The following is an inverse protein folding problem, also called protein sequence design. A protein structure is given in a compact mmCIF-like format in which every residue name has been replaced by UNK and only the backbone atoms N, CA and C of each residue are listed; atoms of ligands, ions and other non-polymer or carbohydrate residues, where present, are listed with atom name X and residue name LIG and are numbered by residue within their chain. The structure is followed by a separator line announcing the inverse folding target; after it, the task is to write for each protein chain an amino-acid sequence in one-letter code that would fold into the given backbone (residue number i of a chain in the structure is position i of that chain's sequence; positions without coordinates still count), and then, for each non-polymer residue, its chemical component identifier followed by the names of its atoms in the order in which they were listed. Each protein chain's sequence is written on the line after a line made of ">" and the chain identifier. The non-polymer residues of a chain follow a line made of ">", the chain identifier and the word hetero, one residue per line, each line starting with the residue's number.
data_IF_872580208269
#
_entry.id   IF_872580208269
#
_cell.length_a   1.000
_cell.length_b   1.000
_cell.length_c   1.000
_cell.angle_alpha   90.00
_cell.angle_beta   90.00
_cell.angle_gamma   90.00
#
_symmetry.space_group_name_H-M   'P 1'
#
loop_
_entity.id
_entity.type
_entity.pdbx_description
1 polymer ?
#
# COMPACT_ATOMS: atom_id res chain seq x y z
N UNK A 1 -9.50 4.02 -15.61
CA UNK A 1 -9.52 4.67 -14.25
C UNK A 1 -8.43 5.05 -14.07
N UNK A 2 -8.30 6.46 -13.76
CA UNK A 2 -6.95 7.32 -13.38
C UNK A 2 -7.26 7.50 -12.42
N UNK A 3 -5.80 8.03 -11.34
CA UNK A 3 -6.42 8.62 -9.97
C UNK A 3 -5.24 9.53 -9.91
N UNK A 4 -5.24 10.96 -9.23
CA UNK A 4 -4.84 11.86 -9.45
C UNK A 4 -4.80 12.97 -7.97
N UNK A 5 -3.89 13.22 -7.36
CA UNK A 5 -3.71 13.61 -6.18
C UNK A 5 -3.18 15.35 -6.05
N UNK A 6 -3.57 16.31 -5.65
CA UNK A 6 -2.66 17.40 -5.36
C UNK A 6 -3.21 17.93 -4.02
N UNK A 7 -1.94 18.45 -3.27
CA UNK A 7 -1.60 18.14 -1.83
C UNK A 7 -0.84 20.12 -1.87
N UNK A 8 -1.40 20.93 -1.31
CA UNK A 8 -0.83 22.39 -0.68
C UNK A 8 -0.99 22.42 0.93
N UNK A 9 0.56 22.83 1.45
CA UNK A 9 0.75 22.99 2.73
C UNK A 9 -0.02 22.13 3.84
N UNK A 10 0.48 21.11 3.55
CA UNK A 10 0.28 19.97 4.44
C UNK A 10 1.59 19.08 5.13
N UNK A 11 1.91 19.66 6.16
CA UNK A 11 3.11 18.80 6.95
C UNK A 11 4.57 19.35 5.96
N UNK A 12 4.98 18.51 5.98
CA UNK A 12 6.47 18.60 4.97
C UNK A 12 5.76 18.97 3.25
N UNK A 13 4.87 18.35 3.09
CA UNK A 13 4.40 18.46 1.58
C UNK A 13 4.42 19.88 1.45
N UNK A 14 4.63 21.08 0.45
CA UNK A 14 4.61 22.16 0.31
C UNK A 14 3.41 22.25 -0.74
N UNK A 15 3.59 21.63 -1.75
CA UNK A 15 2.97 21.92 -3.38
C UNK A 15 3.50 20.64 -4.59
N UNK A 16 2.11 19.51 -4.25
CA UNK A 16 2.29 18.62 -4.85
C UNK A 16 0.80 19.07 -5.92
N UNK A 17 1.08 19.00 -7.15
CA UNK A 17 0.24 19.51 -7.94
C UNK A 17 -0.17 18.27 -9.28
N UNK A 18 -1.76 17.74 -9.17
CA UNK A 18 -2.22 16.47 -9.95
C UNK A 18 -1.26 15.93 -10.50
N UNK A 19 -0.51 14.84 -9.10
CA UNK A 19 0.04 14.32 -9.33
C UNK A 19 -0.41 12.66 -9.78
N UNK A 20 -0.19 11.91 -10.47
CA UNK A 20 -0.68 10.74 -11.18
C UNK A 20 -0.37 10.05 -10.31
N UNK A 21 -1.20 9.03 -10.08
CA UNK A 21 -1.08 7.55 -8.97
C UNK A 21 -1.70 6.54 -10.13
N UNK A 22 -0.24 5.91 -10.37
CA UNK A 22 -0.71 4.89 -11.03
C UNK A 22 -0.51 3.39 -10.57
N UNK A 23 -1.03 2.21 -11.14
CA UNK A 23 -1.50 0.94 -10.53
C UNK A 23 0.05 0.52 -9.32
N UNK A 24 1.39 0.82 -10.01
CA UNK A 24 2.43 0.35 -9.22
C UNK A 24 3.14 2.23 -9.11
N UNK A 25 2.93 2.88 -8.36
CA UNK A 25 3.80 4.03 -8.01
C UNK A 25 4.66 3.54 -6.79
N UNK A 26 6.12 4.74 -6.93
CA UNK A 26 7.39 4.43 -6.21
C UNK A 26 7.52 5.46 -5.69
N UNK A 27 7.58 6.14 -4.49
CA UNK A 27 8.31 7.13 -4.02
C UNK A 27 9.71 6.79 -3.21
N UNK A 28 10.59 7.54 -3.77
CA UNK A 28 11.95 8.11 -3.01
C UNK A 28 12.21 8.84 -2.66
N UNK A 29 13.27 9.20 -2.02
CA UNK A 29 13.68 10.60 -1.68
C UNK A 29 14.56 10.43 -0.46
N UNK A 30 15.26 11.31 0.24
CA UNK A 30 16.30 11.34 1.57
C UNK A 30 14.83 11.17 2.84
N UNK A 31 15.63 10.64 3.55
CA UNK A 31 15.03 10.74 5.62
C UNK A 31 14.13 12.23 5.47
N UNK A 32 13.21 11.78 6.36
CA UNK A 32 12.07 13.15 6.88
C UNK A 32 11.69 14.15 5.26
N UNK A 33 11.90 14.01 4.11
CA UNK A 33 11.59 14.49 2.65
C UNK A 33 9.95 14.70 2.62
N UNK A 34 9.17 13.56 3.24
CA UNK A 34 7.77 14.06 3.33
C UNK A 34 6.97 12.26 2.32
N UNK A 35 7.73 10.98 2.03
CA UNK A 35 7.54 10.07 1.44
C UNK A 35 6.42 9.29 2.38
N UNK A 36 6.67 9.22 3.25
CA UNK A 36 5.55 8.12 4.37
C UNK A 36 4.69 9.20 4.67
N UNK A 37 4.86 10.61 4.51
CA UNK A 37 3.53 11.90 4.61
C UNK A 37 2.48 11.35 3.45
N UNK A 38 3.39 11.59 2.29
CA UNK A 38 2.23 11.63 1.06
C UNK A 38 2.04 10.66 0.90
N UNK A 39 1.99 9.21 1.50
CA UNK A 39 1.20 7.93 1.30
C UNK A 39 0.62 7.39 2.25
N UNK A 40 0.59 8.27 3.44
CA UNK A 40 -0.20 8.48 4.31
C UNK A 40 -1.56 8.89 4.03
N UNK A 41 -1.12 10.14 3.32
CA UNK A 41 -2.72 11.26 3.08
C UNK A 41 -2.99 10.12 1.84
N UNK A 42 -2.44 9.90 0.80
CA UNK A 42 -2.94 8.54 -0.69
C UNK A 42 -4.16 7.68 0.24
N UNK A 43 -3.76 7.09 1.76
CA UNK A 43 -4.14 5.79 1.75
C UNK A 43 -5.06 7.05 2.90
N UNK A 44 -5.28 7.55 3.53
CA UNK A 44 -6.27 8.54 4.20
C UNK A 44 -7.27 8.76 3.04
N UNK A 45 -6.67 9.26 1.81
CA UNK A 45 -7.78 9.70 0.85
C UNK A 45 -8.88 8.53 -0.07
N UNK A 46 -8.06 7.69 -0.23
CA UNK A 46 -8.65 6.24 -1.02
C UNK A 46 -9.47 5.57 0.14
N UNK A 47 -9.33 6.20 1.24
CA UNK A 47 -9.92 5.38 2.43
C UNK A 47 -11.62 6.59 2.52
N UNK A 48 -11.27 7.64 2.19
CA UNK A 48 -12.60 8.37 2.11
C UNK A 48 -13.24 8.13 0.63
N UNK A 49 -12.39 8.02 -0.42
CA UNK A 49 -12.89 7.66 -1.25
C UNK A 49 -13.93 5.43 -1.37
N UNK A 50 -13.25 5.22 -0.76
CA UNK A 50 -14.32 3.88 -0.37
C UNK A 50 -15.52 4.41 0.35
N UNK A 51 -15.31 5.24 1.31
CA UNK A 51 -16.71 5.95 2.10
C UNK A 51 -17.43 6.50 1.13
N UNK A 52 -17.19 7.14 0.27
CA UNK A 52 -18.10 7.82 -0.53
C UNK A 52 -18.99 6.13 -2.04
N UNK A 53 -18.20 5.58 -2.06
CA UNK A 53 -19.14 4.36 -3.07
C UNK A 53 -19.85 3.90 -1.64
N UNK A 54 -19.20 3.35 -0.49
CA UNK A 54 -20.07 2.78 -0.04
C UNK A 54 -21.74 3.39 0.22
N UNK A 55 -21.80 5.00 0.35
CA UNK A 55 -22.37 6.18 0.82
C UNK A 55 -23.59 5.88 -0.44
N UNK A 56 -22.73 5.91 -1.63
CA UNK A 56 -23.52 5.57 -2.87
C UNK A 56 -24.24 5.05 -2.96
N UNK A 57 -23.64 3.42 -2.88
CA UNK A 57 -24.59 3.07 -2.68
C UNK A 57 -25.32 2.26 -1.97
N UNK A 58 -25.56 2.80 -1.05
CA UNK A 58 -26.77 2.74 0.32
C UNK A 58 -27.53 3.87 -0.63
N UNK A 59 -27.20 4.93 -1.02
CA UNK A 59 -28.67 5.55 -1.29
C UNK A 59 -28.88 5.35 -2.52
N UNK A 60 -28.45 4.65 -3.91
CA UNK A 60 -29.39 3.73 -4.21
C UNK A 60 -29.98 2.71 -3.68
N UNK A 61 -30.04 2.22 -3.02
CA UNK A 61 -30.23 0.71 -2.13
C UNK A 61 -31.45 1.49 -0.76
N UNK A 62 -32.03 2.74 -1.45
CA UNK A 62 -33.01 3.61 -0.31
C UNK A 62 -32.46 4.10 0.87
N UNK A 63 -31.55 4.19 1.36
CA UNK A 63 -30.81 4.52 2.39
C UNK A 63 -30.35 6.00 2.51
N UNK A 64 -31.07 7.00 2.62
CA UNK A 64 -31.02 8.43 2.03
C UNK A 64 -29.89 9.24 3.31
N UNK A 65 -30.25 8.54 4.29
CA UNK A 65 -29.39 9.22 5.61
C UNK A 65 -27.86 8.12 5.77
N UNK A 66 -27.08 8.96 5.48
CA UNK A 66 -25.73 8.25 5.78
C UNK A 66 -25.62 7.97 7.60
N UNK A 67 -25.35 7.13 7.67
CA UNK A 67 -24.99 7.15 9.14
C UNK A 67 -23.56 7.07 9.15
N UNK A 68 -22.84 7.13 8.22
CA UNK A 68 -21.08 7.35 8.67
C UNK A 68 -20.81 8.68 8.85
N UNK A 69 -20.80 9.19 10.54
CA UNK A 69 -19.77 10.77 10.70
C UNK A 69 -18.96 10.63 9.97
N UNK A 70 -17.87 10.74 9.27
CA UNK A 70 -16.84 11.02 8.80
C UNK A 70 -16.57 12.25 9.92
N UNK A 71 -15.53 11.82 10.69
CA UNK A 71 -14.92 13.17 11.27
C UNK A 71 -13.55 13.24 11.14
N UNK A 72 -12.81 14.22 10.49
CA UNK A 72 -11.85 14.54 9.76
C UNK A 72 -10.73 15.18 10.98
N UNK A 73 -11.28 14.96 11.56
CA UNK A 73 -10.20 15.96 13.06
C UNK A 73 -9.50 14.16 14.02
N UNK A 74 -10.77 13.18 14.01
CA UNK A 74 -10.55 11.87 14.58
C UNK A 74 -9.72 10.71 13.74
N UNK A 75 -9.62 11.05 12.40
CA UNK A 75 -8.92 10.42 11.41
C UNK A 75 -7.46 10.89 11.69
N UNK A 76 -7.52 12.49 11.93
CA UNK A 76 -6.29 13.15 11.69
C UNK A 76 -5.21 12.59 13.00
N UNK A 77 -6.18 12.40 13.89
CA UNK A 77 -5.51 11.73 15.52
C UNK A 77 -5.32 10.77 15.56
N UNK A 78 -6.11 10.25 14.75
CA UNK A 78 -5.69 8.25 15.12
C UNK A 78 -4.52 8.00 13.91
N UNK A 79 -4.36 8.68 12.83
CA UNK A 79 -2.97 8.37 11.87
C UNK A 79 -1.49 9.38 12.36
N UNK A 80 -1.56 10.46 13.34
CA UNK A 80 -0.67 10.72 13.52
C UNK A 80 -0.78 12.06 13.02
N UNK A 81 -1.41 12.53 11.84
CA UNK A 81 -1.15 13.78 11.25
C UNK A 81 -2.04 15.08 11.54
N UNK A 82 -2.64 15.03 12.97
CA UNK A 82 -3.50 16.48 13.18
C UNK A 82 -2.76 17.31 13.28
N UNK A 83 -1.19 17.59 13.84
CA UNK A 83 0.01 18.76 13.55
C UNK A 83 0.37 19.53 12.27
N UNK A 84 0.23 18.37 10.98
CA UNK A 84 0.59 18.60 9.56
C UNK A 84 -0.49 19.63 8.99
N UNK A 85 -1.93 19.47 9.91
CA UNK A 85 -3.15 20.31 9.36
C UNK A 85 -3.20 22.05 9.34
N UNK A 86 -3.18 22.95 8.05
CA UNK A 86 -3.43 23.96 8.66
C UNK A 86 -4.32 24.10 8.12
N UNK A 87 -4.85 25.79 8.75
CA UNK A 87 -5.67 26.41 8.05
C UNK A 87 -5.81 26.50 6.07
N UNK A 88 -4.58 26.89 5.85
CA UNK A 88 -3.69 26.85 4.08
C UNK A 88 -4.03 25.37 3.72
N UNK A 89 -3.65 24.33 3.69
CA UNK A 89 -4.02 23.20 3.87
C UNK A 89 -5.08 22.80 2.97
N UNK A 90 -4.57 22.52 1.80
CA UNK A 90 -5.57 21.51 0.62
C UNK A 90 -5.45 20.50 -0.07
N UNK A 91 -6.48 19.27 0.35
CA UNK A 91 -5.90 18.14 -0.62
C UNK A 91 -6.81 17.88 -1.58
N UNK A 92 -6.93 17.04 -2.45
CA UNK A 92 -7.92 17.07 -3.88
C UNK A 92 -7.52 15.72 -4.20
N UNK A 93 -8.04 14.40 -4.45
CA UNK A 93 -7.86 13.21 -4.81
C UNK A 93 -8.92 12.78 -5.81
N UNK A 94 -8.50 12.97 -6.94
CA UNK A 94 -9.71 12.57 -8.29
C UNK A 94 -9.43 11.58 -8.51
N UNK A 95 -10.27 10.50 -8.69
CA UNK A 95 -10.79 9.58 -9.44
C UNK A 95 -11.57 10.01 -11.24
N UNK A 96 -10.80 9.71 -11.93
CA UNK A 96 -11.24 9.66 -13.34
C UNK A 96 -11.89 8.16 -14.49
N UNK A 97 -12.83 8.45 -14.46
CA UNK A 97 -12.98 6.93 -14.78
C UNK A 97 -13.15 7.37 -16.35
N UNK A 98 -13.19 5.85 -16.69
CA UNK A 98 -13.13 5.72 -18.64
C UNK A 98 -14.64 6.47 -18.97
N UNK A 99 -14.32 7.33 -20.30
CA UNK A 99 -15.56 8.15 -20.51
C UNK A 99 -15.01 9.05 -20.07
N UNK A 100 -14.43 10.15 -19.22
CA UNK A 100 -13.88 11.19 -18.88
C UNK A 100 -14.63 12.00 -17.27
N UNK A 101 -15.74 10.91 -17.02
CA UNK A 101 -16.01 11.52 -15.55
C UNK A 101 -15.54 11.34 -14.47
N UNK A 102 -15.03 12.13 -13.64
CA UNK A 102 -14.28 12.48 -13.13
C UNK A 102 -14.94 12.70 -11.28
N UNK A 103 -14.41 11.99 -10.19
CA UNK A 103 -15.27 12.19 -8.42
C UNK A 103 -14.00 12.51 -7.90
N UNK A 104 -14.28 13.79 -7.58
CA UNK A 104 -13.17 13.98 -6.27
C UNK A 104 -13.75 13.90 -4.71
N UNK A 105 -12.52 13.82 -3.69
CA UNK A 105 -12.52 14.00 -2.42
C UNK A 105 -11.93 15.20 -2.03
N UNK A 106 -12.51 15.73 -1.61
CA UNK A 106 -12.04 17.29 -1.36
C UNK A 106 -11.93 17.68 0.62
N UNK A 107 -10.45 18.03 0.77
CA UNK A 107 -10.52 18.78 2.32
C UNK A 107 -9.96 20.13 2.43
N UNK A 108 -10.40 21.25 2.73
CA UNK A 108 -9.91 21.96 2.08
C UNK A 108 -10.49 23.39 3.12
N UNK A 109 -9.58 24.35 3.82
CA UNK A 109 -9.95 25.11 4.87
C UNK A 109 -10.44 24.35 6.56
N UNK A 110 -10.07 22.98 6.68
CA UNK A 110 -9.94 22.07 7.84
C UNK A 110 -11.09 21.36 7.76
N UNK A 111 -11.95 21.31 6.77
CA UNK A 111 -12.98 20.70 6.45
C UNK A 111 -12.84 19.61 5.45
N UNK A 112 -13.55 18.66 5.48
CA UNK A 112 -14.01 17.07 4.41
C UNK A 112 -15.32 18.16 3.81
N UNK A 113 -15.34 18.53 2.62
CA UNK A 113 -16.24 18.84 1.09
C UNK A 113 -17.09 17.56 1.14
N UNK A 114 -18.43 17.81 1.30
CA UNK A 114 -19.46 16.26 0.64
C UNK A 114 -18.71 16.09 -0.99
N UNK A 115 -18.81 14.64 -0.82
CA UNK A 115 -18.19 14.22 -2.13
C UNK A 115 -19.44 14.19 -3.04
N UNK A 116 -19.84 13.91 -4.14
CA UNK A 116 -21.00 13.85 -5.05
C UNK A 116 -20.81 12.22 -5.07
N UNK A 117 -22.29 12.04 -5.65
CA UNK A 117 -23.11 10.81 -5.46
C UNK A 117 -22.59 9.81 -6.69
N UNK A 118 -21.56 8.80 -6.85
CA UNK A 118 -21.37 8.13 -7.43
C UNK A 118 -22.07 7.50 -7.94
N UNK A 119 -22.11 7.38 -9.29
CA UNK A 119 -23.11 6.64 -10.49
C UNK A 119 -22.84 5.16 -10.90
N UNK A 120 -23.86 4.58 -10.53
CA UNK A 120 -24.17 2.95 -10.85
C UNK A 120 -23.11 2.45 -10.99
N UNK A 121 -22.96 2.98 -12.00
CA UNK A 121 -21.44 2.04 -13.11
C UNK A 121 -19.77 2.26 -12.65
N UNK A 122 -19.98 3.05 -11.84
CA UNK A 122 -18.97 3.79 -11.80
C UNK A 122 -18.55 3.01 -9.97
N UNK A 123 -19.88 2.48 -9.19
CA UNK A 123 -19.26 2.03 -8.17
C UNK A 123 -18.24 1.02 -8.11
N UNK A 124 -17.78 0.57 -6.80
CA UNK A 124 -16.49 -0.34 -6.50
C UNK A 124 -17.02 -0.73 -5.52
N UNK A 125 -15.96 -1.92 -5.01
CA UNK A 125 -15.36 -1.75 -3.72
C UNK A 125 -13.71 -2.05 -3.22
N UNK A 126 -13.94 -1.16 -2.58
CA UNK A 126 -12.53 -0.85 -2.47
C UNK A 126 -11.86 -1.71 -0.73
N UNK A 127 -10.67 -2.20 -0.60
CA UNK A 127 -10.00 -2.30 0.74
C UNK A 127 -8.29 -1.56 0.15
N UNK A 128 -8.19 -1.07 1.28
CA UNK A 128 -7.37 -0.52 1.63
C UNK A 128 -6.05 -1.29 2.39
N UNK A 129 -4.77 -1.08 2.23
CA UNK A 129 -3.86 -1.88 3.41
C UNK A 129 -2.59 -1.00 3.43
N UNK A 130 -2.11 -1.32 4.62
CA UNK A 130 -1.35 -0.25 4.64
C UNK A 130 -0.16 -1.08 5.50
N UNK A 131 0.82 -1.60 4.88
CA UNK A 131 1.97 -1.87 5.77
C UNK A 131 3.54 -1.31 6.20
N UNK A 132 3.50 -0.74 7.42
CA UNK A 132 4.24 0.01 8.00
C UNK A 132 5.58 -0.62 8.07
N UNK A 133 6.30 -0.19 8.47
CA UNK A 133 8.08 -0.14 8.38
C UNK A 133 8.29 -1.20 9.90
N UNK A 134 7.14 -1.18 11.06
CA UNK A 134 7.48 -1.72 11.85
C UNK A 134 6.75 -2.73 11.76
N UNK A 135 6.54 -3.75 10.90
CA UNK A 135 5.77 -5.20 10.73
C UNK A 135 6.95 -6.19 11.18
N UNK A 136 8.23 -5.96 11.29
CA UNK A 136 9.01 -6.44 12.17
C UNK A 136 8.65 -7.14 13.41
N UNK A 137 7.76 -6.30 14.06
CA UNK A 137 7.82 -6.56 15.42
C UNK A 137 6.68 -7.76 15.56
N UNK A 138 5.62 -7.50 14.43
CA UNK A 138 4.08 -8.54 13.95
C UNK A 138 4.69 -10.38 14.63
N UNK A 139 6.08 -10.76 14.53
CA UNK A 139 6.14 -12.36 14.89
C UNK A 139 6.39 -12.02 16.26
N UNK A 140 6.68 -11.31 17.20
CA UNK A 140 6.91 -11.27 18.39
C UNK A 140 5.48 -10.57 19.13
N UNK A 141 4.49 -9.74 17.93
CA UNK A 141 3.66 -9.43 18.85
C UNK A 141 2.51 -10.40 18.53
N UNK A 142 2.39 -10.93 18.08
CA UNK A 142 1.57 -12.67 17.87
C UNK A 142 1.25 -13.06 18.73
N UNK A 143 2.67 -13.29 19.71
CA UNK A 143 2.49 -13.86 20.96
C UNK A 143 1.59 -13.76 21.95
N UNK A 144 0.96 -14.39 23.22
CA UNK A 144 -0.29 -14.18 23.42
C UNK A 144 0.61 -13.27 24.82
N UNK A 145 2.10 -13.57 25.23
CA UNK A 145 2.28 -12.24 26.27
C UNK A 145 2.16 -11.44 26.14
N UNK A 146 2.13 -10.89 24.78
CA UNK A 146 2.26 -9.43 24.88
C UNK A 146 1.12 -7.98 24.67
N UNK A 147 0.22 -8.94 24.26
CA UNK A 147 -1.62 -8.72 24.09
C UNK A 147 -2.22 -7.97 25.75
N UNK A 148 -1.15 -8.35 27.01
CA UNK A 148 -1.69 -7.92 27.77
C UNK A 148 -0.94 -6.72 28.71
N UNK A 149 0.08 -6.43 28.13
CA UNK A 149 0.85 -5.77 28.63
C UNK A 149 0.30 -3.77 28.40
N UNK A 150 -0.71 -3.36 27.58
CA UNK A 150 -1.18 -1.99 27.30
C UNK A 150 -0.29 -1.06 26.60
N UNK A 151 0.91 -1.90 25.50
CA UNK A 151 1.66 -1.21 24.66
C UNK A 151 0.93 -0.86 23.50
N UNK A 152 0.17 0.73 22.93
CA UNK A 152 -0.33 1.29 22.08
C UNK A 152 0.86 1.51 20.98
N UNK A 153 1.18 -0.07 20.21
CA UNK A 153 1.75 0.50 18.78
C UNK A 153 0.92 1.35 17.82
N UNK A 154 1.11 2.28 17.16
CA UNK A 154 0.56 3.29 16.41
C UNK A 154 -0.58 2.81 15.36
N UNK A 155 -1.53 3.37 14.77
CA UNK A 155 -2.52 2.98 13.96
C UNK A 155 -2.37 2.43 12.60
N UNK A 156 -1.16 2.41 11.96
CA UNK A 156 -0.55 1.60 10.72
C UNK A 156 0.09 0.45 11.30
N UNK A 157 0.76 0.52 12.46
CA UNK A 157 1.26 -1.20 12.79
C UNK A 157 -0.13 -1.86 13.25
N UNK A 158 -1.20 -1.31 13.63
CA UNK A 158 -2.57 -2.01 13.90
C UNK A 158 -3.24 -2.44 12.68
N UNK A 159 -3.54 -1.87 11.55
CA UNK A 159 -3.44 -2.23 10.30
C UNK A 159 -2.88 -3.36 9.53
N UNK A 160 -1.26 -3.28 10.07
CA UNK A 160 -0.95 -4.04 9.14
C UNK A 160 -0.85 -5.47 9.93
N UNK A 161 -1.22 -5.24 11.24
CA UNK A 161 -1.37 -6.75 11.90
C UNK A 161 -2.54 -7.17 12.03
N UNK A 162 -3.32 -6.42 11.91
CA UNK A 162 -4.65 -7.16 11.25
C UNK A 162 -4.86 -7.54 10.11
N UNK A 163 -4.44 -7.16 8.90
CA UNK A 163 -4.31 -7.81 7.19
C UNK A 163 -3.19 -8.97 7.40
N UNK A 164 -2.32 -9.00 8.21
CA UNK A 164 -1.31 -10.59 8.54
C UNK A 164 -2.25 -11.03 9.61
N UNK A 165 -2.94 -10.86 10.18
CA UNK A 165 -4.20 -11.99 10.88
C UNK A 165 -4.86 -12.84 10.02
N UNK A 166 -5.86 -11.88 8.85
CA UNK A 166 -6.15 -12.40 8.00
C UNK A 166 -6.17 -12.89 6.97
N UNK A 167 -4.09 -12.67 6.70
CA UNK A 167 -3.69 -13.46 6.05
C UNK A 167 -3.43 -14.96 6.34
N UNK A 168 -3.14 -14.70 7.47
CA UNK A 168 -2.67 -15.58 8.54
C UNK A 168 -4.01 -16.92 8.40
N UNK A 169 -5.00 -16.58 8.15
CA UNK A 169 -6.52 -17.68 8.37
C UNK A 169 -5.74 -18.94 7.39
N UNK A 170 -6.18 -19.61 8.23
CA UNK A 170 -6.32 -21.42 7.61
C UNK A 170 -4.96 -21.97 7.73
N UNK A 171 -4.44 -23.41 7.19
CA UNK A 171 -3.06 -23.64 6.77
C UNK A 171 -2.79 -23.51 5.62
N UNK A 172 -1.48 -22.53 5.18
CA UNK A 172 -1.16 -22.26 4.12
C UNK A 172 0.37 -22.53 3.96
N UNK A 173 0.69 -22.46 3.30
CA UNK A 173 2.49 -22.28 2.55
C UNK A 173 2.69 -21.04 1.76
N UNK A 174 3.31 -20.74 1.81
CA UNK A 174 4.01 -19.07 1.40
C UNK A 174 5.50 -19.30 1.00
N UNK A 175 5.56 -19.14 -0.87
CA UNK A 175 7.20 -19.49 -1.38
C UNK A 175 7.35 -18.18 -1.22
N UNK A 176 8.94 -18.03 -0.34
CA UNK A 176 9.47 -16.65 -0.66
C UNK A 176 10.38 -16.54 -1.46
N UNK A 177 10.63 -17.22 -2.44
CA UNK A 177 11.93 -17.06 -3.33
C UNK A 177 13.07 -16.15 -3.29
N UNK A 178 12.15 -15.06 -3.09
CA UNK A 178 13.42 -13.67 -2.87
C UNK A 178 14.55 -13.99 -1.81
N UNK A 179 14.37 -14.89 -0.91
CA UNK A 179 15.24 -15.20 -0.08
C UNK A 179 15.20 -16.56 0.02
N UNK A 180 15.29 -17.29 -0.84
CA UNK A 180 15.14 -18.82 -0.95
C UNK A 180 14.56 -19.79 0.16
N UNK A 181 13.54 -19.06 0.80
CA UNK A 181 12.58 -19.69 2.16
C UNK A 181 11.15 -20.11 1.92
N UNK A 182 10.98 -20.69 2.40
CA UNK A 182 9.43 -21.18 2.68
C UNK A 182 8.37 -20.83 3.70
N UNK A 183 7.31 -20.63 3.89
CA UNK A 183 6.86 -20.28 5.22
C UNK A 183 5.46 -21.26 5.02
N UNK A 184 5.22 -22.15 6.08
CA UNK A 184 4.00 -22.88 6.60
C UNK A 184 3.63 -21.92 8.16
N UNK A 185 2.16 -22.31 7.43
CA UNK A 185 1.18 -21.56 8.60
C UNK A 185 0.64 -22.60 9.10
N UNK A 186 0.24 -22.83 10.29
CA UNK A 186 0.08 -24.15 10.86
C UNK A 186 -1.07 -23.81 12.03
N UNK A 187 -2.23 -24.09 12.76
CA UNK A 187 -3.10 -24.07 13.34
C UNK A 187 -3.26 -24.96 14.61
N UNK A 188 -2.62 -26.08 14.92
CA UNK A 188 -2.77 -26.90 16.12
C UNK A 188 -3.86 -26.12 17.14
N UNK A 189 -4.59 -27.90 16.76
CA UNK A 189 -5.44 -27.17 18.27
C UNK A 189 -5.19 -26.97 19.88
N UNK A 190 -6.04 -26.12 19.84
CA UNK A 190 -5.34 -25.50 21.56
C UNK A 190 -4.19 -25.03 21.64
N UNK A 191 -3.46 -24.46 20.94
CA UNK A 191 -1.95 -24.20 20.64
C UNK A 191 -2.20 -22.87 19.71
N UNK A 192 -0.87 -21.77 19.63
CA UNK A 192 -1.24 -20.60 19.44
C UNK A 192 -0.77 -20.85 17.58
N UNK A 193 -1.15 -20.39 16.46
CA UNK A 193 -0.84 -20.31 14.94
C UNK A 193 0.93 -20.32 14.90
N UNK A 194 1.23 -21.55 14.51
CA UNK A 194 2.62 -21.37 14.45
C UNK A 194 3.13 -20.62 13.02
N UNK A 195 4.30 -19.79 13.18
CA UNK A 195 4.40 -19.70 11.54
C UNK A 195 5.82 -20.45 11.53
N UNK A 196 6.23 -21.29 10.32
CA UNK A 196 7.61 -21.97 10.56
C UNK A 196 8.32 -21.77 8.99
N UNK A 197 9.33 -21.18 9.27
CA UNK A 197 10.55 -21.36 7.73
C UNK A 197 11.34 -22.72 7.83
N UNK A 198 11.22 -22.91 6.16
CA UNK A 198 11.61 -23.62 6.12
C UNK A 198 12.38 -23.18 4.99
N UNK A 199 14.49 -23.70 4.82
CA UNK A 199 15.06 -23.21 3.37
C UNK A 199 14.62 -24.26 2.47
N UNK A 200 14.33 -23.69 1.04
CA UNK A 200 13.55 -24.44 -0.25
C UNK A 200 14.90 -25.40 -0.53
N UNK A 201 16.22 -25.48 -0.09
CA UNK A 201 16.81 -26.35 -0.10
C UNK A 201 16.49 -28.03 0.46
N UNK A 202 15.89 -27.80 0.91
CA UNK A 202 15.95 -28.58 2.52
C UNK A 202 16.27 -29.53 3.35
N UNK A 203 17.76 -28.73 3.26
CA UNK A 203 18.60 -29.36 4.01
C UNK A 203 19.13 -29.17 5.74
N UNK A 204 18.00 -28.24 6.02
CA UNK A 204 17.57 -27.30 7.29
C UNK A 204 16.60 -27.56 8.10
N UNK A 205 16.32 -27.76 9.67
CA UNK A 205 15.53 -27.64 10.36
C UNK A 205 14.53 -26.61 10.30
N UNK A 206 13.11 -27.09 10.49
CA UNK A 206 12.68 -25.66 10.15
C UNK A 206 12.82 -24.84 11.53
N UNK A 207 12.95 -23.30 11.28
CA UNK A 207 12.49 -22.16 12.64
C UNK A 207 11.71 -21.48 12.69
N UNK A 208 10.88 -21.14 13.72
CA UNK A 208 9.97 -20.30 13.85
C UNK A 208 10.44 -18.56 13.53
N UNK A 209 9.32 -18.47 12.90
CA UNK A 209 9.74 -16.96 12.01
C UNK A 209 10.13 -15.94 13.08
N UNK A 210 10.25 -15.96 14.59
CA UNK A 210 10.62 -15.39 15.73
C UNK A 210 11.58 -15.19 15.70
N UNK A 211 12.35 -16.37 15.56
CA UNK A 211 13.97 -16.96 15.45
C UNK A 211 14.59 -16.77 14.11
N UNK A 212 14.11 -16.18 12.84
CA UNK A 212 14.17 -16.25 11.88
C UNK A 212 15.34 -14.73 11.46
N UNK A 213 15.79 -14.58 10.91
CA UNK A 213 16.62 -13.20 10.31
C UNK A 213 16.10 -11.96 10.43
N UNK A 214 16.01 -10.60 10.83
CA UNK A 214 15.16 -9.74 10.80
C UNK A 214 14.82 -9.86 9.33
N UNK A 215 15.69 -9.84 8.55
CA UNK A 215 14.98 -9.76 6.50
C UNK A 215 13.86 -10.67 6.26
N UNK A 216 14.05 -12.13 6.97
CA UNK A 216 13.02 -12.65 7.04
C UNK A 216 11.86 -11.84 8.08
N UNK A 217 11.83 -11.70 8.95
CA UNK A 217 11.23 -11.48 9.69
C UNK A 217 10.36 -9.85 9.64
N UNK A 218 10.51 -9.07 8.49
CA UNK A 218 10.31 -8.02 7.56
C UNK A 218 9.21 -8.21 6.41
N UNK A 219 9.97 -9.43 5.62
CA UNK A 219 9.67 -9.35 4.31
C UNK A 219 8.67 -11.02 4.35
N UNK A 220 8.58 -11.58 5.29
CA UNK A 220 7.38 -12.71 5.19
C UNK A 220 5.84 -12.05 5.71
N UNK A 221 5.90 -11.17 6.63
CA UNK A 221 4.75 -10.72 6.59
C UNK A 221 4.14 -9.82 5.25
N UNK A 222 5.00 -8.88 5.00
CA UNK A 222 4.94 -8.39 3.49
C UNK A 222 4.06 -9.28 2.49
N UNK A 223 4.76 -9.82 2.19
CA UNK A 223 4.55 -11.15 1.30
C UNK A 223 3.72 -12.02 1.22
N UNK A 224 2.96 -12.40 2.89
CA UNK A 224 1.77 -13.22 2.90
C UNK A 224 0.89 -12.10 3.07
N UNK A 225 1.08 -10.68 3.18
CA UNK A 225 -0.60 -10.13 3.23
C UNK A 225 -0.55 -9.09 1.08
N UNK A 226 0.79 -9.04 0.87
CA UNK A 226 0.33 -9.25 -0.59
C UNK A 226 -0.43 -10.03 -1.59
N UNK A 227 0.43 -11.76 -1.10
CA UNK A 227 -0.34 -12.50 -1.55
C UNK A 227 -1.94 -13.19 -1.34
N UNK A 228 -2.40 -12.78 0.07
CA UNK A 228 -3.66 -12.86 0.11
C UNK A 228 -4.56 -11.91 -0.71
N UNK A 229 -4.39 -10.37 -0.62
CA UNK A 229 -5.20 -9.89 -1.31
C UNK A 229 -4.96 -10.23 -2.44
N UNK A 230 -3.93 -10.35 -3.35
CA UNK A 230 -4.09 -11.31 -4.48
C UNK A 230 -5.12 -12.27 -4.74
N UNK A 231 -4.91 -13.14 -4.18
CA UNK A 231 -6.00 -14.64 -4.16
C UNK A 231 -6.80 -14.22 -3.11
N UNK A 232 -6.69 -14.54 -2.15
CA UNK A 232 -7.73 -15.23 -1.28
C UNK A 232 -9.01 -14.15 -0.17
N UNK A 233 -8.57 -12.47 -0.43
CA UNK A 233 -9.24 -11.82 0.02
C UNK A 233 -11.24 -11.79 -0.47
N UNK A 234 -11.76 -11.86 0.29
CA UNK A 234 -13.17 -11.76 0.24
C UNK A 234 -13.93 -10.61 0.25
N UNK A 235 -13.87 -10.13 -1.18
CA UNK A 235 -14.94 -8.82 -1.37
C UNK A 235 -16.29 -9.11 -0.85
N UNK A 236 -16.75 -9.61 -0.88
CA UNK A 236 -18.26 -9.91 -1.01
C UNK A 236 -18.39 -10.41 0.83
N UNK A 237 -17.93 -10.81 1.77
CA UNK A 237 -17.72 -10.65 2.86
C UNK A 237 -17.31 -9.52 3.85
N UNK A 238 -16.12 -8.88 3.03
CA UNK A 238 -15.50 -7.81 4.08
C UNK A 238 -16.66 -6.95 3.18
N UNK A 239 -17.36 -6.45 2.18
CA UNK A 239 -18.30 -5.53 2.01
C UNK A 239 -19.73 -5.70 3.11
N UNK A 240 -20.20 -7.34 2.85
CA UNK A 240 -21.63 -7.20 3.88
C UNK A 240 -20.89 -7.14 4.89
N UNK A 241 -19.92 -7.83 5.75
CA UNK A 241 -19.52 -6.95 6.95
C UNK A 241 -19.73 -5.77 7.05
N UNK A 242 -19.38 -4.90 6.59
CA UNK A 242 -19.34 -3.45 6.18
C UNK A 242 -20.50 -2.62 6.07
N UNK A 243 -21.24 -3.32 4.85
CA UNK A 243 -22.90 -2.40 4.83
C UNK A 243 -23.89 -3.09 6.48
N UNK A 244 -23.61 -4.31 6.86
CA UNK A 244 -24.59 -5.09 7.93
C UNK A 244 -24.08 -4.03 9.45
N UNK A 245 -23.04 -4.14 9.25
CA UNK A 245 -22.47 -3.54 10.85
C UNK A 245 -23.16 -1.96 10.60
N UNK A 246 -23.36 -1.44 9.72
CA UNK A 246 -24.05 -0.37 9.28
C UNK A 246 -25.22 -0.07 9.45
N UNK A 247 -26.33 -0.85 8.96
CA UNK A 247 -27.45 -0.56 9.05
C UNK A 247 -27.91 -1.56 10.18
N UNK A 248 -27.48 -2.13 11.01
CA UNK A 248 -27.72 -2.48 12.34
C UNK A 248 -27.42 -1.40 13.31
N UNK A 249 -26.17 -0.59 13.44
CA UNK A 249 -26.15 0.36 13.74
C UNK A 249 -27.11 1.76 13.83
N UNK A 250 -27.96 2.07 12.18
CA UNK A 250 -28.99 2.70 11.85
C UNK A 250 -30.00 2.30 12.04
N UNK A 251 -30.64 1.16 12.50
CA UNK A 251 -32.16 0.54 12.30
C UNK A 251 -33.02 0.61 11.19
N UNK A 252 -31.92 0.94 10.15
CA UNK A 252 -32.15 1.20 8.96
C UNK A 252 -31.84 -0.36 7.89
N UNK A 253 -32.26 -1.54 8.72
CA UNK A 253 -32.38 -2.95 8.21
C UNK A 253 -33.72 -3.22 6.93
N UNK A 254 -34.73 -2.96 7.24
CA UNK A 254 -36.08 -2.93 7.10
C UNK A 254 -36.38 -1.85 5.25
N UNK A 255 -35.56 -1.19 5.30
CA UNK A 255 -35.32 0.16 4.43
C UNK A 255 -34.73 -0.56 3.24
N UNK A 256 -33.77 -1.38 3.61
CA UNK A 256 -32.44 -1.82 2.76
C UNK A 256 -33.21 -2.85 1.62
N UNK A 257 -33.06 -2.19 0.27
CA UNK A 257 -33.34 -2.83 -0.98
C UNK A 257 -32.60 -2.91 -1.71
N UNK A 258 -31.40 -3.80 -2.02
CA UNK A 258 -29.95 -4.01 -2.45
C UNK A 258 -30.86 -4.14 -3.77
N UNK A 259 -30.20 -3.20 -4.62
CA UNK A 259 -30.63 -2.67 -6.26
C UNK A 259 -29.58 -2.85 -7.12
N UNK A 260 -28.27 -3.32 -6.26
CA UNK A 260 -27.12 -3.47 -7.16
C UNK A 260 -26.43 -4.72 -6.33
N UNK A 261 -26.44 -5.64 -7.21
CA UNK A 261 -25.58 -6.73 -6.92
C UNK A 261 -24.02 -6.88 -6.49
N UNK A 262 -23.23 -6.55 -5.75
CA UNK A 262 -22.10 -6.14 -4.88
C UNK A 262 -20.80 -7.18 -6.03
N UNK A 263 -21.42 -8.32 -6.80
CA UNK A 263 -20.30 -9.02 -7.12
C UNK A 263 -20.02 -8.47 -7.95
N UNK A 264 -20.92 -7.67 -8.65
CA UNK A 264 -20.82 -6.86 -10.55
C UNK A 264 -20.18 -5.86 -10.22
N UNK A 265 -19.75 -5.11 -9.36
CA UNK A 265 -18.75 -4.20 -9.14
C UNK A 265 -17.33 -4.76 -9.32
N UNK A 266 -16.65 -3.24 -9.46
CA UNK A 266 -15.10 -3.55 -9.66
C UNK A 266 -14.49 -3.62 -8.57
N UNK A 267 -13.48 -4.50 -8.44
CA UNK A 267 -12.77 -4.55 -7.40
C UNK A 267 -11.51 -3.90 -7.30
N UNK A 268 -11.20 -2.87 -6.13
CA UNK A 268 -9.65 -2.51 -6.40
C UNK A 268 -8.93 -2.96 -4.71
N UNK A 269 -8.00 -3.12 -4.65
CA UNK A 269 -7.39 -3.22 -3.81
C UNK A 269 -6.01 -2.20 -3.92
N UNK A 270 -5.82 -1.21 -2.37
CA UNK A 270 -4.94 -0.61 -2.76
C UNK A 270 -3.68 -0.92 -1.84
N UNK A 271 -2.49 -1.57 -1.81
CA UNK A 271 -1.61 -1.58 -0.54
C UNK A 271 -0.64 -0.52 -0.69
N UNK A 272 -0.19 0.17 0.28
CA UNK A 272 1.05 0.88 0.51
C UNK A 272 1.63 0.32 1.50
N UNK A 273 3.33 0.24 0.92
CA UNK A 273 4.13 -0.27 1.82
C UNK A 273 5.64 0.63 2.26
N UNK A 274 5.79 0.80 2.86
CA UNK A 274 6.78 1.37 3.79
C UNK A 274 7.98 0.62 3.79
N UNK A 275 9.01 1.03 3.23
CA UNK A 275 10.56 0.46 3.03
C UNK A 275 10.51 -1.22 3.00
N UNK A 276 10.03 -1.68 1.88
CA UNK A 276 10.17 -3.06 1.61
C UNK A 276 11.17 -3.45 1.50
N UNK A 277 12.47 -2.52 1.55
CA UNK A 277 14.13 -3.30 1.41
C UNK A 277 14.40 -3.54 2.87
N UNK A 278 13.74 -3.14 4.13
CA UNK A 278 13.94 -3.16 5.44
C UNK A 278 14.42 -4.50 5.91
N UNK A 279 16.04 -4.47 6.05
CA UNK A 279 17.08 -5.13 7.06
C UNK A 279 17.18 -6.40 5.51
N UNK A 280 16.75 -6.47 4.39
CA UNK A 280 17.26 -7.01 2.63
C UNK A 280 18.49 -6.74 2.58
N UNK A 281 19.52 -7.60 2.31
CA UNK A 281 20.48 -7.46 1.55
C UNK A 281 20.11 -7.11 -0.28
N UNK A 282 20.74 -6.15 -0.81
CA UNK A 282 20.81 -5.79 -2.12
C UNK A 282 19.94 -6.67 -3.29
N UNK A 283 20.00 -7.76 -3.26
CA UNK A 283 20.08 -8.93 -4.21
C UNK A 283 18.29 -9.69 -3.88
N UNK A 284 18.29 -9.36 -2.45
CA UNK A 284 16.47 -9.46 -1.84
C UNK A 284 15.70 -8.78 -2.06
N UNK A 285 16.32 -7.55 -2.11
CA UNK A 285 15.45 -6.56 -2.34
C UNK A 285 14.93 -6.03 -3.56
N UNK A 286 15.47 -5.98 -4.87
CA UNK A 286 14.99 -6.28 -6.26
C UNK A 286 14.46 -8.01 -6.32
N UNK A 287 14.21 -8.53 -5.95
CA UNK A 287 13.50 -9.98 -6.15
C UNK A 287 12.36 -9.54 -4.98
N UNK A 288 12.55 -8.98 -4.12
CA UNK A 288 11.39 -9.26 -3.37
C UNK A 288 9.72 -8.17 -4.10
N UNK A 289 10.90 -6.64 -4.41
CA UNK A 289 9.89 -6.01 -5.48
C UNK A 289 9.81 -6.36 -6.47
N UNK A 290 10.51 -7.34 -7.45
CA UNK A 290 9.78 -8.28 -8.50
C UNK A 290 8.54 -9.30 -7.81
N UNK A 291 9.01 -9.99 -7.00
CA UNK A 291 7.54 -10.70 -6.47
C UNK A 291 6.18 -10.21 -6.19
N UNK A 292 6.25 -8.72 -5.52
CA UNK A 292 5.42 -7.83 -5.27
C UNK A 292 4.63 -6.98 -6.70
N UNK A 293 5.28 -7.09 -7.52
CA UNK A 293 4.62 -6.25 -8.80
C UNK A 293 4.03 -7.55 -9.73
N UNK A 294 4.71 -8.71 -9.52
CA UNK A 294 4.79 -9.88 -10.33
C UNK A 294 2.93 -10.47 -9.58
N UNK A 295 3.18 -10.37 -8.28
CA UNK A 295 2.14 -10.89 -7.81
C UNK A 295 0.75 -10.34 -7.90
N UNK A 296 0.90 -8.39 -7.72
CA UNK A 296 -0.47 -7.67 -8.37
C UNK A 296 -0.28 -7.47 -9.26
N UNK A 297 0.27 -7.75 -10.32
CA UNK A 297 -0.20 -8.29 -12.12
C UNK A 297 -0.80 -9.36 -12.13
N UNK A 298 -1.08 -10.42 -11.55
CA UNK A 298 -1.18 -12.25 -11.67
C UNK A 298 -2.26 -11.88 -10.63
N UNK A 299 -2.36 -11.30 -9.92
CA UNK A 299 -3.85 -11.46 -9.18
C UNK A 299 -5.01 -11.94 -9.53
N UNK A 300 -5.77 -12.47 -9.03
CA UNK A 300 -7.22 -13.08 -9.17
C UNK A 300 -8.05 -12.38 -10.20
N UNK A 301 -8.62 -12.81 -11.51
CA UNK A 301 -9.20 -11.88 -12.51
C UNK A 301 -10.37 -11.21 -12.25
N UNK A 302 -10.87 -11.19 -10.82
CA UNK A 302 -12.00 -10.70 -10.28
C UNK A 302 -11.32 -9.26 -9.55
N UNK A 303 -10.18 -8.71 -9.62
CA UNK A 303 -9.86 -7.43 -8.72
C UNK A 303 -8.43 -6.84 -9.56
N UNK A 304 -8.14 -5.86 -8.84
CA UNK A 304 -6.78 -5.13 -9.23
C UNK A 304 -5.95 -4.61 -8.45
N UNK A 305 -5.05 -5.05 -8.13
CA UNK A 305 -4.02 -4.49 -7.19
C UNK A 305 -3.44 -3.41 -7.39
N UNK A 306 -3.31 -2.23 -6.74
CA UNK A 306 -2.66 -0.86 -6.88
C UNK A 306 -1.37 -0.97 -5.82
N UNK A 307 -0.34 -0.56 -5.57
CA UNK A 307 0.94 -0.76 -5.36
C UNK A 307 1.46 0.48 -5.04
N UNK A 308 1.43 1.19 -3.64
CA UNK A 308 2.71 1.89 -3.68
C UNK A 308 3.88 1.38 -2.74
N UNK A 309 4.98 2.07 -3.04
CA UNK A 309 6.11 1.80 -2.39
C UNK A 309 6.87 3.15 -1.79
N UNK A 310 7.21 3.14 -0.53
CA UNK A 310 8.16 4.61 -0.01
C UNK A 310 9.17 3.66 -0.01
N UNK A 311 10.40 4.01 -0.53
CA UNK A 311 11.84 3.31 -0.59
C UNK A 311 12.79 4.61 0.19
N UNK A 312 13.63 4.16 0.45
CA UNK A 312 15.25 4.79 0.27
C UNK A 312 15.79 3.89 -0.62
N UNK A 313 15.93 2.65 -1.31
CA UNK A 313 16.90 1.93 -1.80
C UNK A 313 17.11 2.17 -3.01
N UNK A 314 18.28 2.81 -3.04
CA UNK A 314 18.91 2.92 -4.73
C UNK A 314 18.76 2.01 -5.91
N UNK A 315 18.74 0.83 -5.12
CA UNK A 315 19.12 -0.77 -5.75
C UNK A 315 17.79 -1.32 -6.35
N UNK A 316 16.32 -0.99 -5.41
CA UNK A 316 15.19 -0.60 -5.94
C UNK A 316 15.20 0.16 -7.26
N UNK A 317 15.30 0.91 -7.14
CA UNK A 317 15.46 2.06 -8.47
C UNK A 317 16.29 1.55 -9.58
N UNK A 318 17.62 1.24 -9.64
CA UNK A 318 17.99 0.43 -10.79
C UNK A 318 17.84 -0.75 -11.07
N UNK A 319 16.52 -1.41 -10.21
CA UNK A 319 16.17 -2.41 -10.18
C UNK A 319 15.01 -2.32 -11.90
N UNK A 320 14.37 -1.54 -10.92
CA UNK A 320 12.64 -1.05 -12.53
C UNK A 320 13.68 -0.56 -13.32
N UNK A 321 14.62 -0.19 -13.92
CA UNK A 321 15.28 0.01 -15.81
C UNK A 321 15.46 -1.66 -16.19
N UNK A 322 15.77 -2.46 -15.29
CA UNK A 322 15.48 -3.66 -15.49
C UNK A 322 14.25 -4.25 -16.08
N UNK A 323 13.44 -3.91 -15.30
CA UNK A 323 12.24 -4.19 -15.54
C UNK A 323 10.99 -4.14 -16.32
N UNK A 324 11.68 -2.58 -16.64
CA UNK A 324 10.48 -1.77 -17.72
C UNK A 324 11.21 -2.29 -19.32
N UNK A 325 12.88 -2.75 -19.37
CA UNK A 325 13.25 -2.76 -20.15
C UNK A 325 13.61 -4.46 -20.78
N UNK A 326 13.19 -5.30 -19.76
CA UNK A 326 13.10 -6.74 -20.38
C UNK A 326 12.02 -7.10 -21.48
N UNK A 327 12.53 -8.13 -22.51
CA UNK A 327 11.93 -8.44 -23.34
C UNK A 327 11.46 -10.13 -23.08
N UNK A 328 12.04 -10.68 -22.06
CA UNK A 328 11.70 -12.02 -21.93
C UNK A 328 10.50 -12.67 -21.89
N UNK A 329 9.48 -13.66 -22.71
CA UNK A 329 8.35 -14.07 -22.37
C UNK A 329 8.01 -14.87 -21.28
N UNK A 330 6.69 -14.26 -20.99
CA UNK A 330 6.22 -14.60 -19.62
C UNK A 330 6.86 -13.85 -18.62
N UNK A 331 7.32 -12.96 -18.26
CA UNK A 331 7.35 -12.35 -17.20
C UNK A 331 6.83 -11.14 -17.43
N UNK A 332 6.22 -10.99 -16.47
CA UNK A 332 5.12 -9.13 -15.81
C UNK A 332 6.10 -8.17 -16.22
N UNK A 333 5.63 -7.55 -17.30
CA UNK A 333 6.48 -5.97 -17.20
C UNK A 333 5.23 -5.36 -16.74
N UNK A 334 6.27 -4.05 -15.98
CA UNK A 334 5.81 -2.65 -15.89
C UNK A 334 6.15 -1.71 -17.13
N UNK A 335 5.42 -1.22 -17.48
CA UNK A 335 5.41 0.13 -18.50
C UNK A 335 5.10 1.20 -17.88
N UNK A 336 5.30 2.41 -18.97
CA UNK A 336 4.89 3.83 -18.41
C UNK A 336 3.66 4.28 -18.34
N UNK A 337 2.92 3.25 -18.71
CA UNK A 337 1.15 2.94 -18.71
C UNK A 337 0.28 2.82 -16.93
N UNK A 338 1.54 1.89 -16.47
CA UNK A 338 1.47 1.00 -14.84
C UNK A 338 2.30 1.45 -13.80
N UNK A 339 3.47 2.29 -14.17
CA UNK A 339 4.56 2.25 -13.31
C UNK A 339 4.37 3.92 -12.72
N UNK A 340 4.79 4.80 -12.03
CA UNK A 340 5.30 6.51 -11.51
C UNK A 340 6.34 6.06 -10.89
N UNK A 341 7.05 6.69 -10.70
CA UNK A 341 8.11 6.77 -9.53
C UNK A 341 8.59 8.34 -9.52
N UNK A 342 8.63 8.61 -8.55
CA UNK A 342 8.57 10.19 -7.94
C UNK A 342 9.54 10.37 -6.97
N UNK A 343 10.37 11.05 -7.37
CA UNK A 343 11.58 11.83 -6.28
C UNK A 343 11.00 13.01 -5.58
N UNK A 344 11.12 12.42 -4.33
CA UNK A 344 10.78 13.98 -3.15
C UNK A 344 11.62 14.51 -2.68
N UNK A 345 11.77 15.94 -3.00
CA UNK A 345 12.92 16.62 -2.36
C UNK A 345 11.96 18.22 -1.92
N UNK A 346 12.20 18.97 -0.62
CA UNK A 346 11.72 19.83 -0.39
C UNK A 346 9.99 20.14 -0.55
N UNK A 347 9.51 18.76 -0.02
CA UNK A 347 8.16 19.29 0.20
C UNK A 347 7.35 19.07 -1.04
N UNK A 348 8.10 19.20 -2.54
CA UNK A 348 7.54 18.86 -3.99
C UNK A 348 7.90 17.20 -4.79
N UNK A 349 7.36 16.81 -5.41
CA UNK A 349 7.75 15.78 -6.21
C UNK A 349 8.09 15.87 -7.77
N UNK A 350 9.07 14.93 -8.12
CA UNK A 350 9.23 15.24 -9.46
C UNK A 350 9.25 13.64 -9.93
N UNK A 351 8.95 13.86 -11.40
CA UNK A 351 8.87 11.95 -12.12
C UNK A 351 10.17 11.94 -12.31
N UNK A 352 10.78 10.16 -12.13
CA UNK A 352 11.92 10.47 -12.74
C UNK A 352 11.57 8.98 -13.69
N UNK A 353 10.74 9.07 -14.03
CA UNK A 353 10.19 8.30 -15.15
C UNK A 353 10.68 9.43 -16.42
N UNK A 354 11.52 9.14 -17.15
CA UNK A 354 12.15 9.35 -18.80
C UNK A 354 12.13 8.93 -19.96
N UNK A 355 12.91 9.87 -20.92
CA UNK A 355 13.04 8.53 -21.63
C UNK A 355 14.74 8.62 -22.20
N UNK A 356 15.23 7.69 -22.51
CA UNK A 356 16.51 7.46 -23.21
C UNK A 356 17.03 8.36 -23.90
N UNK A 357 18.69 8.37 -24.71
CA UNK A 357 18.33 8.61 -26.18
C UNK A 357 18.55 7.44 -27.13
N UNK A 358 17.78 6.71 -26.65
CA UNK A 358 17.23 5.31 -27.81
C UNK A 358 15.66 5.42 -27.47
N UNK A 359 15.41 6.25 -26.52
CA UNK A 359 13.33 6.37 -25.93
C UNK A 359 13.23 5.11 -26.04
N UNK A 360 13.44 4.82 -25.23
CA UNK A 360 13.60 3.50 -24.17
C UNK A 360 13.03 4.11 -23.04
N UNK A 361 12.11 3.82 -22.10
CA UNK A 361 11.80 4.09 -20.86
C UNK A 361 12.79 3.96 -19.78
N UNK A 362 12.98 4.94 -19.07
CA UNK A 362 13.75 4.96 -17.92
C UNK A 362 13.92 5.50 -16.57
N UNK A 363 13.92 4.93 -15.44
CA UNK A 363 14.00 5.59 -13.94
C UNK A 363 15.38 6.30 -13.93
N UNK A 364 15.00 7.50 -14.20
CA UNK A 364 16.17 8.32 -13.62
C UNK A 364 17.19 8.15 -11.95
N UNK A 365 18.39 7.87 -11.99
CA UNK A 365 19.10 7.65 -10.94
C UNK A 365 20.32 8.25 -10.84
N UNK A 366 20.65 9.40 -11.23
CA UNK A 366 21.66 10.59 -11.77
C UNK A 366 22.40 11.22 -10.11
N UNK A 367 21.22 11.32 -9.60
CA UNK A 367 21.68 12.26 -8.27
C UNK A 367 22.01 11.23 -7.09
N UNK A 368 21.56 9.66 -7.42
CA UNK A 368 21.79 9.27 -6.55
C UNK A 368 23.37 8.31 -6.72
N UNK A 369 23.60 7.85 -8.14
CA UNK A 369 25.02 7.77 -8.66
C UNK A 369 26.19 8.70 -8.53
N UNK A 370 25.79 9.80 -8.72
CA UNK A 370 26.64 11.04 -8.19
C UNK A 370 27.36 11.23 -6.84
N UNK A 371 26.30 11.09 -5.75
CA UNK A 371 26.73 10.55 -4.20
C UNK A 371 27.58 9.75 -4.60
N UNK A 372 27.52 8.31 -4.72
CA UNK A 372 28.39 7.40 -4.44
C UNK A 372 29.22 7.73 -5.47
N UNK A 373 29.52 8.13 -6.54
CA UNK A 373 30.79 8.78 -7.41
C UNK A 373 31.74 9.42 -6.77
N UNK A 374 30.82 10.45 -6.34
CA UNK A 374 31.68 11.54 -5.05
C UNK A 374 32.75 10.97 -4.27
N UNK A 375 31.57 9.65 -3.20
CA UNK A 375 32.59 8.95 -1.75
C UNK A 375 33.85 8.30 -2.73
N UNK A 376 33.31 7.74 -3.58
CA UNK A 376 34.71 7.21 -4.25
C UNK A 376 35.35 7.94 -5.06
N UNK A 377 35.39 9.19 -5.46
CA UNK A 377 36.45 10.19 -5.51
C UNK A 377 37.08 10.94 -4.30
N UNK A 378 36.56 11.31 -3.57
CA UNK A 378 37.14 11.26 -1.76
C UNK A 378 37.88 9.91 -1.54
N UNK A 379 37.61 9.11 -1.59
CA UNK A 379 38.26 7.77 -1.30
C UNK A 379 39.88 7.93 -1.59
N UNK A 380 39.51 8.07 -3.25
CA UNK A 380 40.66 7.85 -4.44
C UNK A 380 41.02 8.61 -4.00
N UNK A 381 41.17 10.49 -3.71
CA UNK A 381 42.04 11.21 -3.01
C UNK A 381 42.75 11.33 -2.08
N UNK A 382 42.33 10.41 -1.12
CA UNK A 382 43.18 9.92 -0.16
C UNK A 382 43.84 9.29 0.04
N UNK A 383 43.40 8.37 -1.19
CA UNK A 383 44.89 7.31 -1.35
C UNK A 383 45.92 7.67 -2.20
N UNK A 384 45.87 8.65 -2.62
CA UNK A 384 46.77 8.78 -3.57
C UNK A 384 47.83 9.64 -3.10
N UNK A 385 47.84 9.67 -1.95
CA UNK A 385 48.52 11.25 -1.06
C UNK A 385 49.12 9.79 -0.07
#
# INVERSE_FOLDING_TARGET
>A
MKEYITIKEFGPLKNIENLEIKPFTVLIGESASGKSTLMKVVAMMRYLYKMANIRSYLYRSNITKSPFRLRLDSMLKRQGMTKMFTKDSLIVYRVQMDGGVSYEVRIENGNLKKTEVIEQQHLMLCKNSYVSENRNIIPTWTQKSWKNKGATLGFYFHETNEDFGCASEGEKELEMNFVGMKMLITHPKGKPTRYQIFPTDGHHAPIELTEASSGIQTSAPLALIVDYFAKDFSFKDAFKRSVMNYLFEAENLDKFNAVIEPRTLLKVVDIHIEEPELSLFPDAQCKLVENIYYTALHAENDRTLNIMLATHSPYILNYLNIVLNQTKEGKAKLTNENLAVYGIHDGKTMNLLMKDDKGRDIVDTLDLTEMMSAIFNEYTELTND
#
